data_IF_268069144992
#
_entry.id   IF_268069144992
#
_cell.length_a   1.000
_cell.length_b   1.000
_cell.length_c   1.000
_cell.angle_alpha   90.00
_cell.angle_beta   90.00
_cell.angle_gamma   90.00
#
_symmetry.space_group_name_H-M   'P 1'
#
loop_
_entity.id
_entity.type
_entity.pdbx_description
1 polymer ?
#
# COMPACT_ATOMS: atom_id res chain seq x y z
N UNK A 1 -8.45 11.29 -14.04
CA UNK A 1 -7.72 10.62 -12.57
C UNK A 1 -6.01 11.08 -12.49
N UNK A 2 -5.55 11.61 -11.14
CA UNK A 2 -4.88 12.08 -11.52
C UNK A 2 -2.92 11.43 -11.36
N UNK A 3 -1.75 12.02 -11.62
CA UNK A 3 -0.31 11.19 -11.87
C UNK A 3 -0.68 10.15 -10.78
N UNK A 4 -0.43 10.32 -9.63
CA UNK A 4 -0.50 9.37 -8.45
C UNK A 4 -1.22 8.46 -8.29
N UNK A 5 -2.52 8.89 -8.26
CA UNK A 5 -3.54 7.78 -8.73
C UNK A 5 -3.20 6.68 -9.47
N UNK A 6 -3.15 7.04 -10.83
CA UNK A 6 -2.85 6.25 -12.20
C UNK A 6 -1.83 5.77 -11.68
N UNK A 7 -0.40 5.93 -11.51
CA UNK A 7 0.76 5.41 -10.66
C UNK A 7 0.11 3.95 -10.17
N UNK A 8 -0.19 4.84 -8.71
CA UNK A 8 -0.45 3.58 -7.62
C UNK A 8 -1.75 2.58 -8.40
N UNK A 9 -2.52 2.85 -8.57
CA UNK A 9 -3.76 1.86 -9.34
C UNK A 9 -2.82 0.89 -10.64
N UNK A 10 -1.68 1.76 -11.59
CA UNK A 10 -1.12 0.70 -12.58
C UNK A 10 -0.30 -0.53 -11.58
N UNK A 11 -0.03 -0.53 -10.46
CA UNK A 11 0.95 -1.51 -9.82
C UNK A 11 0.07 -2.92 -9.71
N UNK A 12 -1.18 -2.57 -9.31
CA UNK A 12 -2.21 -3.81 -8.93
C UNK A 12 -1.54 -4.87 -9.70
N UNK A 13 -1.63 -5.72 -9.35
CA UNK A 13 -1.60 -6.83 -9.57
C UNK A 13 -2.94 -7.66 -10.30
N UNK A 14 -2.80 -8.50 -11.58
CA UNK A 14 -3.77 -9.36 -12.61
C UNK A 14 -4.44 -9.65 -11.63
N UNK A 15 -5.85 -9.99 -11.53
CA UNK A 15 -6.76 -10.61 -10.50
C UNK A 15 -7.18 -9.80 -9.67
N UNK A 16 -6.33 -8.70 -9.08
CA UNK A 16 -6.95 -8.46 -7.39
C UNK A 16 -7.69 -7.01 -8.02
N UNK A 17 -9.11 -7.09 -7.32
CA UNK A 17 -9.82 -5.34 -7.45
C UNK A 17 -9.59 -4.50 -6.25
N UNK A 18 -9.29 -3.35 -6.98
CA UNK A 18 -8.96 -2.65 -5.48
C UNK A 18 -10.65 -2.11 -5.10
N UNK A 19 -10.99 -2.05 -3.77
CA UNK A 19 -12.02 -1.70 -3.14
C UNK A 19 -11.96 0.34 -3.94
N UNK A 20 -13.31 0.19 -4.12
CA UNK A 20 -14.12 1.36 -4.36
C UNK A 20 -13.41 2.31 -3.02
N UNK A 21 -13.48 2.02 -2.41
CA UNK A 21 -12.96 3.16 -1.07
C UNK A 21 -11.65 3.65 -1.10
N UNK A 22 -10.62 2.26 -1.48
CA UNK A 22 -9.83 2.87 -1.41
C UNK A 22 -9.14 3.80 -2.76
N UNK A 23 -10.16 3.63 -3.83
CA UNK A 23 -9.64 3.97 -4.93
C UNK A 23 -9.93 5.82 -5.06
N UNK A 24 -11.21 5.85 -3.77
CA UNK A 24 -11.86 7.51 -3.40
C UNK A 24 -10.36 8.02 -2.60
N UNK A 25 -9.84 7.06 -1.81
CA UNK A 25 -9.08 7.58 -0.96
C UNK A 25 -7.65 8.28 -1.49
N UNK A 26 -7.35 7.88 -2.30
CA UNK A 26 -6.17 7.88 -3.54
C UNK A 26 -6.19 9.46 -4.42
N UNK A 27 -7.50 9.46 -4.87
CA UNK A 27 -7.81 10.47 -5.86
C UNK A 27 -8.31 12.05 -4.46
N UNK A 28 -8.81 11.27 -3.19
CA UNK A 28 -9.02 12.62 -2.75
C UNK A 28 -7.71 12.81 -1.85
N UNK A 29 -6.51 12.09 -2.05
CA UNK A 29 -5.28 12.29 -1.38
C UNK A 29 -4.30 13.52 -2.48
N UNK A 30 -4.58 13.14 -3.70
CA UNK A 30 -4.06 13.79 -4.81
C UNK A 30 -4.70 15.26 -5.31
N UNK A 31 -6.55 15.25 -4.71
CA UNK A 31 -7.14 16.26 -4.69
C UNK A 31 -6.97 17.38 -4.02
N UNK A 32 -6.03 16.77 -2.91
CA UNK A 32 -5.80 17.82 -2.03
C UNK A 32 -4.37 18.36 -2.30
N UNK A 33 -3.77 18.05 -2.77
CA UNK A 33 -2.49 18.21 -3.00
C UNK A 33 -1.39 17.82 -1.93
N UNK A 34 -1.75 16.89 -1.41
CA UNK A 34 -0.62 15.85 -0.53
C UNK A 34 -0.05 14.49 -0.88
N UNK A 35 0.57 14.92 -2.15
CA UNK A 35 1.48 13.93 -3.01
C UNK A 35 3.15 14.66 -3.15
N UNK A 36 3.87 13.87 -3.46
CA UNK A 36 5.32 14.50 -3.02
C UNK A 36 6.34 13.18 -3.21
N UNK A 37 6.89 13.87 -4.58
CA UNK A 37 8.31 13.07 -5.21
C UNK A 37 8.77 12.45 -4.32
N UNK A 38 9.19 11.21 -3.92
CA UNK A 38 10.29 10.72 -2.98
C UNK A 38 12.09 10.98 -3.73
N UNK A 39 13.03 10.96 -3.18
CA UNK A 39 14.02 10.65 -3.47
C UNK A 39 14.31 10.24 -4.55
N UNK A 40 13.81 9.18 -4.36
CA UNK A 40 13.82 7.51 -5.56
C UNK A 40 12.94 7.89 -6.95
N UNK A 41 12.28 8.95 -6.81
CA UNK A 41 11.45 9.85 -8.23
C UNK A 41 10.01 8.89 -8.41
N UNK A 42 9.79 8.31 -6.89
CA UNK A 42 8.71 7.49 -7.00
C UNK A 42 7.42 8.32 -6.39
N UNK A 43 6.07 8.22 -6.44
CA UNK A 43 5.23 9.16 -5.49
C UNK A 43 4.78 8.84 -4.86
N UNK A 44 4.65 9.77 -3.31
CA UNK A 44 4.06 8.76 -2.20
C UNK A 44 2.83 10.21 -1.75
N UNK A 45 1.67 9.41 -1.24
CA UNK A 45 0.27 10.22 -0.43
C UNK A 45 0.73 10.32 0.68
N UNK A 46 0.16 11.16 1.73
CA UNK A 46 0.07 11.04 2.71
C UNK A 46 -1.90 11.55 2.87
N UNK A 47 -2.13 11.24 3.90
CA UNK A 47 -3.43 11.68 4.83
C UNK A 47 -3.30 13.15 5.53
N UNK A 48 -1.93 14.01 4.97
CA UNK A 48 -2.00 15.34 5.62
C UNK A 48 -0.96 15.63 4.90
N UNK A 49 -1.05 17.09 4.67
CA UNK A 49 -0.31 18.15 3.56
C UNK A 49 1.13 18.37 4.32
N UNK A 50 1.29 18.00 4.97
CA UNK A 50 3.00 18.33 5.82
C UNK A 50 3.43 16.72 5.81
N UNK A 51 4.52 16.90 4.98
CA UNK A 51 5.28 15.44 5.09
C UNK A 51 5.75 15.29 6.38
N UNK A 52 6.14 14.07 6.98
CA UNK A 52 6.22 13.32 8.16
C UNK A 52 7.34 13.92 8.32
N UNK A 53 7.77 15.02 9.31
CA UNK A 53 8.73 16.02 9.56
C UNK A 53 9.13 15.32 10.97
N UNK A 54 8.09 15.21 11.78
CA UNK A 54 7.80 14.41 12.67
C UNK A 54 7.19 13.43 14.06
N UNK A 55 7.41 13.14 15.21
CA UNK A 55 6.78 12.32 15.61
C UNK A 55 5.14 12.43 15.63
N UNK A 56 4.59 11.06 15.18
CA UNK A 56 3.49 10.73 14.92
C UNK A 56 2.97 9.41 13.93
N UNK A 57 1.58 9.16 13.78
CA UNK A 57 1.49 7.87 12.54
C UNK A 57 1.30 8.60 11.63
N UNK A 58 2.31 7.38 10.46
CA UNK A 58 2.91 8.13 9.23
C UNK A 58 2.09 7.02 8.33
N UNK A 59 1.16 7.31 7.84
CA UNK A 59 0.62 6.48 7.33
C UNK A 59 0.93 7.31 5.68
N UNK A 60 1.86 6.61 4.69
CA UNK A 60 1.95 6.56 3.54
C UNK A 60 1.30 5.63 2.28
N UNK A 61 0.75 6.16 1.38
CA UNK A 61 0.48 5.32 0.50
C UNK A 61 1.34 5.43 -0.56
N UNK A 62 1.37 4.02 -0.88
CA UNK A 62 2.30 3.64 -2.44
C UNK A 62 1.89 2.05 -2.49
N UNK A 63 1.48 1.63 -3.59
CA UNK A 63 1.33 0.47 -3.93
C UNK A 63 3.01 -0.60 -4.75
N UNK A 64 3.33 -1.32 -3.96
CA UNK A 64 4.37 -2.03 -4.41
C UNK A 64 4.67 -2.15 -5.34
N UNK A 65 5.95 -1.84 -6.00
CA UNK A 65 6.35 -2.33 -7.62
C UNK A 65 6.69 -3.92 -7.70
N UNK A 66 6.31 -4.10 -9.18
CA UNK A 66 6.67 -5.52 -9.17
C UNK A 66 8.10 -6.00 -8.61
N UNK A 67 9.06 -5.41 -8.80
CA UNK A 67 10.58 -5.76 -7.93
C UNK A 67 10.72 -6.03 -6.48
N UNK A 68 9.25 -5.82 -5.66
CA UNK A 68 9.20 -5.59 -4.44
C UNK A 68 8.12 -6.24 -4.09
N UNK A 69 7.36 -7.03 -4.65
CA UNK A 69 6.14 -8.48 -4.16
C UNK A 69 6.56 -8.96 -3.43
N UNK A 70 7.88 -9.61 -3.53
CA UNK A 70 8.54 -10.37 -2.52
C UNK A 70 8.99 -10.25 -0.97
N UNK A 71 8.60 -9.05 -0.78
CA UNK A 71 8.82 -8.00 0.70
C UNK A 71 7.36 -8.99 1.38
N UNK A 72 6.32 -9.53 0.84
CA UNK A 72 5.62 -10.23 1.56
C UNK A 72 5.92 -11.52 2.22
N UNK A 73 6.95 -11.90 1.66
CA UNK A 73 7.83 -13.25 2.16
C UNK A 73 8.54 -13.20 3.83
N UNK A 74 8.67 -11.71 4.11
CA UNK A 74 8.88 -11.14 5.80
C UNK A 74 8.12 -11.89 6.44
N UNK A 75 7.05 -11.39 6.37
CA UNK A 75 5.43 -11.97 7.26
C UNK A 75 5.00 -13.64 7.08
N UNK A 76 5.42 -14.42 5.40
CA UNK A 76 4.41 -15.61 5.08
C UNK A 76 5.29 -16.57 5.09
N UNK A 77 6.45 -16.06 5.05
CA UNK A 77 7.74 -17.51 4.58
C UNK A 77 7.63 -17.59 3.39
N UNK A 78 8.73 -18.54 2.67
CA UNK A 78 8.64 -18.91 1.28
C UNK A 78 8.26 -19.49 0.99
N UNK A 79 6.56 -20.37 1.41
CA UNK A 79 6.12 -20.90 1.14
C UNK A 79 4.29 -20.24 1.00
N UNK A 80 4.35 -19.30 0.09
CA UNK A 80 3.00 -19.14 -0.79
C UNK A 80 2.45 -19.86 -1.08
N UNK A 81 1.00 -20.50 -1.57
CA UNK A 81 0.31 -20.68 -2.42
C UNK A 81 0.06 -20.00 -3.71
N UNK A 82 0.54 -20.44 -4.80
CA UNK A 82 0.57 -19.55 -6.00
C UNK A 82 -0.68 -18.63 -6.48
N UNK A 83 -1.95 -19.12 -5.19
CA UNK A 83 -3.42 -18.86 -5.50
C UNK A 83 -3.35 -17.37 -4.69
N UNK A 84 -2.24 -16.96 -3.55
CA UNK A 84 -2.58 -15.82 -2.83
C UNK A 84 -1.92 -14.83 -3.56
N UNK A 85 -2.62 -13.77 -3.77
CA UNK A 85 -2.30 -12.44 -3.55
C UNK A 85 -2.53 -11.76 -2.83
N UNK A 86 -1.04 -10.82 -2.23
CA UNK A 86 -1.24 -9.99 -1.44
C UNK A 86 -0.46 -8.59 -1.76
N UNK A 87 -0.80 -8.13 -1.87
CA UNK A 87 -0.18 -6.69 -2.10
C UNK A 87 -0.44 -5.48 -1.29
N UNK A 88 0.89 -4.74 -1.19
CA UNK A 88 1.24 -3.76 0.20
C UNK A 88 0.87 -2.30 -0.78
N UNK A 89 0.09 -1.36 -0.34
CA UNK A 89 -0.65 -0.08 -0.59
C UNK A 89 -0.06 0.83 0.01
N UNK A 90 -0.41 0.32 1.91
CA UNK A 90 0.14 1.55 2.56
C UNK A 90 1.03 1.07 4.00
N UNK A 91 2.16 1.82 3.99
CA UNK A 91 2.82 1.86 5.35
C UNK A 91 1.88 2.83 5.95
N UNK A 92 1.90 2.09 7.38
CA UNK A 92 1.12 2.24 8.55
C UNK A 92 1.70 2.82 9.69
N UNK A 93 3.65 2.68 9.52
CA UNK A 93 4.36 2.56 10.64
C UNK A 93 5.96 2.66 10.63
N UNK A 94 6.21 3.16 11.25
CA UNK A 94 7.96 3.29 11.28
C UNK A 94 8.77 1.75 11.12
N UNK A 95 8.52 1.00 11.92
CA UNK A 95 8.68 -0.50 11.94
C UNK A 95 8.56 -1.69 10.91
N UNK A 96 7.99 -1.35 9.66
CA UNK A 96 7.62 -2.19 8.72
C UNK A 96 6.18 -2.43 8.42
N UNK A 97 5.75 -1.70 9.27
CA UNK A 97 3.96 -2.06 9.77
C UNK A 97 3.11 -1.80 8.14
N UNK A 98 2.98 -2.76 7.41
CA UNK A 98 1.79 -2.43 6.68
C UNK A 98 0.64 -2.98 6.25
N UNK A 99 -0.37 -2.03 5.58
CA UNK A 99 -1.61 -2.16 4.74
C UNK A 99 -1.90 -2.81 3.67
N UNK A 100 -2.43 -4.29 3.62
CA UNK A 100 -2.48 -4.62 2.26
C UNK A 100 -3.53 -5.18 1.40
N UNK A 101 -3.88 -5.20 0.12
CA UNK A 101 -5.06 -6.16 -0.31
C UNK A 101 -4.58 -7.36 -0.39
N UNK A 102 -5.33 -7.97 0.27
CA UNK A 102 -5.47 -9.83 -0.03
C UNK A 102 -6.56 -10.12 -0.64
N UNK A 103 -6.51 -11.52 -1.67
CA UNK A 103 -7.25 -12.18 -2.36
C UNK A 103 -7.35 -13.66 -1.52
N UNK A 104 -8.48 -13.41 -0.92
CA UNK A 104 -8.77 -14.86 -0.54
C UNK A 104 -9.37 -16.20 -1.64
N UNK A 105 -8.82 -17.12 -0.61
CA UNK A 105 -9.38 -18.26 -2.07
C UNK A 105 -10.67 -18.22 -2.35
N UNK A 106 -11.60 -18.00 -1.58
CA UNK A 106 -12.55 -17.52 -2.36
C UNK A 106 -13.12 -16.96 -3.00
N UNK A 107 -11.98 -15.82 -3.28
CA UNK A 107 -11.96 -14.70 -4.64
C UNK A 107 -12.57 -13.29 -3.67
N UNK A 108 -12.93 -13.63 -2.30
CA UNK A 108 -12.79 -11.87 -1.84
C UNK A 108 -11.30 -11.68 -1.86
N UNK A 109 -11.81 -9.45 -1.75
CA UNK A 109 -10.55 -9.28 -1.43
C UNK A 109 -10.70 -8.41 0.00
N UNK A 110 -9.82 -8.67 0.51
CA UNK A 110 -9.92 -7.94 2.08
C UNK A 110 -8.84 -7.35 2.34
N UNK A 111 -8.97 -5.60 3.31
CA UNK A 111 -7.96 -5.05 3.61
C UNK A 111 -7.23 -5.76 4.91
N UNK A 112 -5.71 -6.20 5.17
CA UNK A 112 -5.05 -6.63 5.58
C UNK A 112 -4.16 -5.68 6.63
N UNK A 113 -3.81 -6.07 8.05
CA UNK A 113 -2.76 -5.76 8.07
C UNK A 113 -1.75 -6.25 8.55
N UNK A 114 -0.20 -5.76 7.84
CA UNK A 114 0.92 -6.98 8.40
C UNK A 114 1.59 -5.98 9.13
N UNK A 115 1.81 -6.43 10.54
CA UNK A 115 2.48 -5.69 11.17
C UNK A 115 3.92 -6.49 11.87
N UNK A 116 4.58 -5.28 12.40
CA UNK A 116 6.27 -5.79 12.58
C UNK A 116 6.58 -7.12 13.54
N UNK A 117 5.36 -7.83 14.42
CA UNK A 117 5.49 -9.04 14.74
C UNK A 117 5.82 -8.53 16.06
N UNK A 118 5.86 -7.37 16.96
CA UNK A 118 5.85 -7.20 18.34
C UNK A 118 4.79 -7.40 19.13
N UNK A 119 3.52 -7.27 18.71
CA UNK A 119 2.35 -8.10 19.25
C UNK A 119 1.99 -7.45 20.73
N UNK A 120 2.03 -5.82 20.42
CA UNK A 120 2.09 -5.22 21.96
C UNK A 120 0.24 -4.57 21.60
#
# INVERSE_FOLDING_TARGET
MGEFTELTLSRVPPGLEVPEPVRLLLEWVEAQGFVERGKDGDLYGSLNGRWPTGPGTNVLLRGDRPDEADRVAAWLGSTLPDTTTIWQFCRTGGDGSMAALWRAPDGRVLVVHLGSGSGS
#
